data_IF_943940656850
#
_entry.id   IF_943940656850
#
_cell.length_a   1.000
_cell.length_b   1.000
_cell.length_c   1.000
_cell.angle_alpha   90.00
_cell.angle_beta   90.00
_cell.angle_gamma   90.00
#
_symmetry.space_group_name_H-M   'P 1'
#
loop_
_entity.id
_entity.type
_entity.pdbx_description
1 polymer ?
#
# COMPACT_ATOMS: atom_id res chain seq x y z
N UNK A 1 -2.65 31.75 5.61
CA UNK A 1 -1.62 30.64 4.62
C UNK A 1 -1.63 29.33 5.73
N UNK A 2 -1.24 29.05 7.01
CA UNK A 2 -1.24 28.64 8.12
C UNK A 2 -2.33 27.63 8.74
N UNK A 3 -3.29 28.63 8.58
CA UNK A 3 -4.73 28.09 9.12
C UNK A 3 -5.60 27.44 8.53
N UNK A 4 -5.10 27.32 7.00
CA UNK A 4 -5.92 26.29 6.10
C UNK A 4 -5.47 25.46 6.07
N UNK A 5 -4.00 25.18 5.91
CA UNK A 5 -3.09 23.92 6.20
C UNK A 5 -3.76 23.42 7.59
N UNK A 6 -4.25 23.36 8.49
CA UNK A 6 -4.39 22.74 9.45
C UNK A 6 -5.51 22.23 9.38
N UNK A 7 -6.96 23.03 8.91
CA UNK A 7 -7.85 22.35 8.81
C UNK A 7 -8.28 20.82 7.40
N UNK A 8 -6.99 21.52 6.57
CA UNK A 8 -6.85 20.22 5.21
C UNK A 8 -6.00 19.19 5.97
N UNK A 9 -4.96 19.01 6.73
CA UNK A 9 -4.38 18.17 8.03
C UNK A 9 -5.68 16.91 8.78
N UNK A 10 -6.37 18.32 9.33
CA UNK A 10 -7.59 17.59 10.19
C UNK A 10 -8.34 17.09 9.52
N UNK A 11 -8.83 17.23 8.49
CA UNK A 11 -9.69 16.98 7.63
C UNK A 11 -9.27 15.44 7.12
N UNK A 12 -8.18 15.18 6.46
CA UNK A 12 -7.64 14.12 5.82
C UNK A 12 -7.04 12.80 7.29
N UNK A 13 -6.91 13.46 8.64
CA UNK A 13 -6.94 12.29 9.87
C UNK A 13 -8.15 11.95 9.97
N UNK A 14 -9.35 12.66 9.99
CA UNK A 14 -10.48 12.64 10.30
C UNK A 14 -11.49 11.60 8.95
N UNK A 15 -10.69 11.30 7.88
CA UNK A 15 -11.50 10.97 7.00
C UNK A 15 -11.16 8.95 6.83
N UNK A 16 -10.10 8.86 7.60
CA UNK A 16 -9.40 7.38 7.58
C UNK A 16 -10.07 6.58 8.22
N UNK A 17 -11.69 6.92 8.85
CA UNK A 17 -12.55 5.98 9.87
C UNK A 17 -13.98 5.20 8.29
N UNK A 18 -13.42 5.26 7.25
CA UNK A 18 -14.37 4.22 6.65
C UNK A 18 -13.61 3.72 5.33
N UNK A 19 -13.13 2.82 6.10
CA UNK A 19 -12.24 1.59 5.08
C UNK A 19 -13.47 0.54 5.15
N UNK A 20 -13.98 0.55 3.99
CA UNK A 20 -14.40 -0.76 2.88
C UNK A 20 -13.59 -2.18 3.04
N UNK A 21 -13.71 -2.91 3.09
CA UNK A 21 -13.55 -4.37 3.21
C UNK A 21 -12.48 -4.05 1.71
N UNK A 22 -11.41 -4.97 1.95
CA UNK A 22 -10.55 -4.74 0.29
C UNK A 22 -10.26 -6.05 -0.16
N UNK A 23 -10.72 -5.93 -1.71
CA UNK A 23 -10.99 -7.37 -2.42
C UNK A 23 -9.27 -7.48 -3.23
N UNK A 24 -9.06 -8.89 -2.84
CA UNK A 24 -8.03 -9.57 -3.78
C UNK A 24 -7.96 -10.72 -4.62
N UNK A 25 -7.65 -10.64 -5.65
CA UNK A 25 -7.44 -11.84 -6.59
C UNK A 25 -6.48 -12.86 -6.73
N UNK A 26 -6.74 -13.76 -6.58
CA UNK A 26 -5.54 -14.61 -6.78
C UNK A 26 -5.72 -15.82 -7.90
N UNK A 27 -5.12 -16.36 -8.22
CA UNK A 27 -5.06 -17.76 -9.38
C UNK A 27 -4.41 -18.61 -9.01
N UNK A 28 -5.06 -19.29 -8.44
CA UNK A 28 -4.41 -20.67 -7.41
C UNK A 28 -3.65 -20.50 -6.17
N UNK A 29 -3.63 -19.38 -5.82
CA UNK A 29 -2.71 -19.62 -4.71
C UNK A 29 -3.00 -18.70 -3.64
N UNK A 30 -4.20 -18.98 -3.14
CA UNK A 30 -5.56 -18.73 -2.46
C UNK A 30 -4.20 -18.73 -1.10
N UNK A 31 -4.47 -20.70 -0.61
CA UNK A 31 -3.55 -20.41 0.61
C UNK A 31 -2.55 -19.62 0.73
N UNK A 32 -1.48 -19.64 0.41
CA UNK A 32 0.19 -18.97 0.14
C UNK A 32 -0.61 -17.49 0.22
N UNK A 33 -1.16 -17.06 -0.35
CA UNK A 33 -1.83 -15.66 -0.07
C UNK A 33 -2.12 -15.27 1.47
N UNK A 34 -3.38 -15.90 1.74
CA UNK A 34 -4.16 -16.30 3.21
C UNK A 34 -2.75 -16.19 4.12
N UNK A 35 -2.46 -17.12 4.53
CA UNK A 35 -1.18 -17.34 5.05
C UNK A 35 0.01 -16.31 5.19
N UNK A 36 0.31 -15.11 4.02
CA UNK A 36 0.67 -14.13 4.03
C UNK A 36 0.12 -13.23 4.43
N UNK A 37 -1.26 -12.82 4.31
CA UNK A 37 -1.89 -11.84 4.93
C UNK A 37 -1.65 -12.06 6.39
N UNK A 38 -2.35 -13.24 7.22
CA UNK A 38 -2.39 -13.87 8.25
C UNK A 38 -0.78 -13.38 8.95
N UNK A 39 0.35 -13.86 8.27
CA UNK A 39 2.11 -13.23 8.98
C UNK A 39 2.05 -11.96 9.01
N UNK A 40 1.10 -11.24 8.05
CA UNK A 40 1.41 -9.75 8.19
C UNK A 40 0.60 -9.00 9.19
N UNK A 41 -0.70 -9.69 9.22
CA UNK A 41 -1.22 -9.35 10.51
C UNK A 41 -0.69 -9.59 11.80
N UNK A 42 -0.50 -10.76 12.10
CA UNK A 42 0.29 -11.04 13.49
C UNK A 42 1.48 -10.72 13.83
N UNK A 43 2.37 -9.68 12.85
CA UNK A 43 3.48 -9.18 12.80
C UNK A 43 2.82 -7.46 13.27
N UNK A 44 1.77 -6.76 13.04
CA UNK A 44 1.36 -6.10 13.33
C UNK A 44 0.99 -6.00 14.06
N UNK A 45 0.05 -6.75 14.92
CA UNK A 45 -0.91 -6.87 15.97
C UNK A 45 -0.23 -6.92 17.37
N UNK A 46 0.96 -7.10 17.26
CA UNK A 46 1.76 -8.02 18.72
C UNK A 46 1.89 -6.33 19.47
N UNK A 47 1.72 -5.27 19.11
CA UNK A 47 1.81 -4.53 19.61
C UNK A 47 3.57 -3.34 19.70
N UNK A 48 4.61 -4.81 19.52
CA UNK A 48 5.77 -4.44 20.06
C UNK A 48 6.00 -3.42 18.51
N UNK A 49 5.48 -3.92 17.20
CA UNK A 49 6.16 -2.47 15.97
C UNK A 49 5.67 -1.37 16.63
N UNK A 50 4.59 -0.94 17.17
CA UNK A 50 4.14 0.28 17.53
C UNK A 50 6.10 0.97 18.61
N UNK A 51 5.71 0.10 19.39
CA UNK A 51 6.90 0.68 20.44
C UNK A 51 7.82 0.85 19.55
N UNK A 52 8.89 -0.34 18.85
CA UNK A 52 9.84 0.08 18.12
C UNK A 52 9.52 1.59 16.79
N UNK A 53 8.67 1.75 16.38
CA UNK A 53 8.38 2.74 15.70
C UNK A 53 8.20 4.31 16.37
N UNK A 54 7.86 4.12 17.41
CA UNK A 54 8.07 5.07 18.28
C UNK A 54 9.41 5.69 18.56
N UNK A 55 10.10 4.12 19.03
CA UNK A 55 11.72 4.45 19.56
C UNK A 55 12.25 4.92 18.19
N UNK A 56 12.50 4.52 17.10
CA UNK A 56 12.99 5.03 16.19
C UNK A 56 12.97 6.59 15.96
N UNK A 57 11.26 6.89 15.94
CA UNK A 57 11.17 7.86 15.40
C UNK A 57 11.74 9.10 16.40
N UNK A 58 11.59 8.77 18.11
CA UNK A 58 12.10 9.68 19.15
C UNK A 58 13.69 9.84 18.77
N UNK A 59 14.46 8.44 18.05
CA UNK A 59 16.07 8.48 18.33
C UNK A 59 16.20 9.85 16.99
N UNK A 60 15.55 9.34 15.96
CA UNK A 60 15.65 10.74 14.98
C UNK A 60 15.62 11.88 15.25
N UNK A 61 14.47 12.14 16.14
CA UNK A 61 14.05 13.74 16.57
C UNK A 61 15.07 14.04 17.61
N UNK A 62 15.68 12.91 18.37
CA UNK A 62 16.60 13.40 18.98
C UNK A 62 18.19 13.56 18.55
N UNK A 63 18.60 13.30 17.65
CA UNK A 63 19.28 13.36 17.01
C UNK A 63 19.50 14.51 15.51
N UNK A 64 18.83 14.73 15.23
CA UNK A 64 18.04 15.75 14.25
C UNK A 64 17.95 17.20 15.44
N UNK A 65 17.73 17.37 16.36
CA UNK A 65 18.09 18.14 17.82
C UNK A 65 19.23 18.61 18.11
N UNK A 66 20.18 17.54 18.17
CA UNK A 66 21.22 17.66 18.43
C UNK A 66 22.20 17.97 17.57
N UNK A 67 22.02 17.68 16.31
CA UNK A 67 22.82 18.13 15.17
C UNK A 67 22.33 19.45 15.10
N UNK A 68 20.98 20.34 14.92
CA UNK A 68 21.16 21.45 14.62
C UNK A 68 21.15 22.52 16.22
N UNK A 69 21.25 21.81 17.14
CA UNK A 69 21.18 22.32 18.15
C UNK A 69 22.81 22.86 18.52
N UNK A 70 23.99 22.10 17.92
CA UNK A 70 25.46 21.91 17.77
C UNK A 70 26.00 23.01 17.16
N UNK A 71 25.00 23.18 15.62
CA UNK A 71 25.17 24.20 14.55
C UNK A 71 24.26 25.62 14.84
N UNK A 72 23.17 25.63 15.71
CA UNK A 72 23.10 26.42 16.24
C UNK A 72 24.24 27.30 16.75
N UNK A 73 25.07 26.52 18.32
CA UNK A 73 25.94 27.45 18.65
C UNK A 73 27.27 27.72 17.64
N UNK A 74 27.02 27.23 16.66
CA UNK A 74 28.28 27.98 15.71
C UNK A 74 27.48 28.96 14.93
N UNK A 75 27.00 29.55 15.56
CA UNK A 75 26.13 30.43 14.31
C UNK A 75 25.23 30.15 13.04
N UNK A 76 25.25 28.80 13.05
CA UNK A 76 24.95 28.39 11.66
C UNK A 76 23.56 28.32 11.49
N UNK A 77 22.71 27.99 12.43
CA UNK A 77 21.38 27.62 12.10
C UNK A 77 20.58 28.74 13.44
N UNK A 78 19.06 28.83 12.73
CA UNK A 78 17.72 29.76 13.17
C UNK A 78 17.49 28.56 14.36
N UNK A 79 16.39 29.29 15.39
CA UNK A 79 15.90 28.41 16.62
C UNK A 79 14.35 27.75 15.75
N UNK A 80 14.30 28.98 14.97
CA UNK A 80 12.60 28.08 13.99
C UNK A 80 12.88 26.80 13.32
N UNK A 81 14.34 26.31 13.17
CA UNK A 81 15.05 25.33 12.79
C UNK A 81 14.84 23.83 13.24
N UNK A 82 15.08 24.04 14.32
CA UNK A 82 14.84 23.50 15.41
C UNK A 82 13.14 22.87 15.86
N UNK A 83 12.42 24.09 15.82
CA UNK A 83 10.71 23.75 16.06
C UNK A 83 10.14 22.91 14.63
N UNK A 84 10.48 23.11 13.34
CA UNK A 84 10.59 22.57 12.38
C UNK A 84 10.86 21.06 11.87
N UNK A 85 12.10 20.95 12.61
CA UNK A 85 12.28 19.24 12.46
C UNK A 85 11.49 18.39 13.85
N UNK A 86 11.32 19.12 14.94
CA UNK A 86 10.47 18.35 15.71
C UNK A 86 8.79 18.41 15.14
N UNK A 87 8.39 19.10 14.67
CA UNK A 87 6.88 19.26 13.94
C UNK A 87 7.02 18.32 12.58
N UNK A 88 7.68 18.21 11.74
CA UNK A 88 8.03 17.15 11.19
C UNK A 88 8.24 15.69 11.36
N UNK A 89 8.72 15.69 12.16
CA UNK A 89 9.32 14.51 12.63
C UNK A 89 7.78 13.69 13.58
N UNK A 90 7.57 14.44 14.37
CA UNK A 90 5.72 14.21 15.09
C UNK A 90 5.35 13.82 13.57
N UNK A 91 4.79 14.52 12.98
CA UNK A 91 3.91 14.48 11.76
C UNK A 91 4.01 13.28 10.78
N UNK A 92 5.17 13.56 10.72
CA UNK A 92 5.35 11.64 10.05
C UNK A 92 5.70 10.64 10.60
N UNK A 93 5.80 10.75 12.23
CA UNK A 93 5.20 9.34 12.96
C UNK A 93 4.02 9.32 13.17
N UNK A 94 3.17 10.63 13.31
CA UNK A 94 1.70 10.45 13.30
C UNK A 94 0.81 9.89 12.24
N UNK A 95 1.52 10.61 11.14
CA UNK A 95 1.03 9.51 9.52
C UNK A 95 1.09 8.11 9.72
N UNK A 96 2.91 7.83 9.96
CA UNK A 96 2.79 6.76 9.55
C UNK A 96 1.92 5.39 10.99
N UNK A 97 2.40 5.83 11.89
CA UNK A 97 1.46 5.05 12.96
C UNK A 97 -0.02 4.96 12.51
N UNK A 98 -0.45 5.87 12.10
CA UNK A 98 -2.08 6.14 11.47
C UNK A 98 -2.39 5.35 10.82
N UNK A 99 -1.45 5.10 9.61
CA UNK A 99 -1.85 4.35 8.25
C UNK A 99 -1.32 2.91 8.54
N UNK A 100 -0.79 2.43 10.12
CA UNK A 100 -0.40 1.32 10.26
C UNK A 100 -1.16 0.47 11.21
N UNK A 101 -1.58 1.85 12.30
CA UNK A 101 -2.52 1.17 12.85
C UNK A 101 -4.13 1.35 13.03
N UNK A 102 -4.75 1.70 11.43
CA UNK A 102 -6.00 1.60 10.93
C UNK A 102 -5.56 -0.34 10.24
N UNK A 103 -6.64 -0.90 9.99
CA UNK A 103 -6.92 -2.17 9.98
C UNK A 103 -8.16 -2.51 9.45
N UNK A 104 -8.16 -3.41 8.71
CA UNK A 104 -9.22 -3.90 7.78
C UNK A 104 -9.13 -5.14 7.47
N UNK A 105 -10.39 -5.28 6.94
CA UNK A 105 -10.34 -7.15 6.81
C UNK A 105 -9.77 -7.23 4.96
N UNK A 106 -9.27 -8.14 4.45
CA UNK A 106 -8.63 -8.32 3.37
C UNK A 106 -9.85 -9.59 2.75
N UNK A 107 -10.65 -9.38 1.65
CA UNK A 107 -11.25 -10.77 1.41
C UNK A 107 -10.50 -11.27 0.18
N UNK A 108 -10.34 -12.67 -0.36
CA UNK A 108 -9.59 -13.14 -1.07
C UNK A 108 -10.29 -14.22 -1.70
N UNK A 109 -10.10 -14.01 -3.23
CA UNK A 109 -11.36 -14.47 -4.54
C UNK A 109 -9.81 -15.02 -5.09
N UNK A 110 -10.50 -16.67 -5.25
CA UNK A 110 -9.38 -17.59 -6.36
C UNK A 110 -10.30 -18.38 -6.95
N UNK A 111 -10.74 -17.74 -8.52
CA UNK A 111 -11.93 -18.49 -9.00
C UNK A 111 -11.20 -19.57 -9.79
N UNK A 112 -9.99 -19.90 -9.79
CA UNK A 112 -9.51 -20.88 -10.20
C UNK A 112 -10.13 -22.51 -9.47
N UNK A 113 -9.54 -22.45 -8.28
CA UNK A 113 -9.90 -23.42 -6.96
C UNK A 113 -11.60 -23.00 -6.64
N UNK A 114 -12.24 -21.83 -7.12
CA UNK A 114 -13.23 -20.99 -6.80
C UNK A 114 -13.66 -21.36 -4.74
N UNK A 115 -12.53 -20.79 -4.64
CA UNK A 115 -12.07 -20.57 -3.37
C UNK A 115 -12.43 -19.22 -2.99
N UNK A 116 -12.61 -19.06 -1.39
CA UNK A 116 -13.09 -17.67 -1.41
C UNK A 116 -12.52 -18.06 0.16
N UNK A 117 -11.66 -16.61 1.29
CA UNK A 117 -10.93 -17.05 2.54
C UNK A 117 -11.09 -15.14 2.74
N UNK A 118 -10.82 -15.09 3.92
CA UNK A 118 -11.26 -13.51 4.66
C UNK A 118 -10.23 -13.51 5.81
N UNK A 119 -8.98 -12.79 5.94
CA UNK A 119 -8.09 -12.12 6.80
C UNK A 119 -8.52 -10.96 7.00
N UNK A 120 -8.42 -11.02 8.73
CA UNK A 120 -8.97 -9.60 9.56
C UNK A 120 -7.29 -9.03 10.20
N UNK A 121 -8.12 -7.75 10.39
CA UNK A 121 -6.77 -7.14 11.29
C UNK A 121 -5.36 -6.75 10.45
N UNK A 122 -5.66 -7.00 9.01
CA UNK A 122 -4.76 -5.84 8.25
C UNK A 122 -4.27 -4.97 8.31
N UNK A 123 -3.00 -4.75 8.50
CA UNK A 123 -2.75 -3.09 8.22
C UNK A 123 -3.20 -2.19 7.03
N UNK A 124 -4.43 -1.69 7.24
CA UNK A 124 -4.52 -0.82 6.47
C UNK A 124 -3.76 -0.46 4.98
N UNK A 125 -2.81 -0.07 5.14
CA UNK A 125 -1.31 0.55 4.29
C UNK A 125 -1.07 -0.31 3.34
N UNK A 126 -1.26 -1.21 4.18
CA UNK A 126 -0.42 -2.55 3.29
C UNK A 126 -1.80 -3.51 2.55
N UNK A 127 -2.85 -3.81 2.80
CA UNK A 127 -4.23 -3.80 2.52
C UNK A 127 -4.16 -3.31 1.36
N UNK A 128 -4.57 -1.74 1.02
CA UNK A 128 -4.40 -0.72 0.15
C UNK A 128 -3.43 -1.15 -1.30
N UNK A 129 -2.09 -1.43 -0.69
CA UNK A 129 -1.18 -1.56 -1.42
C UNK A 129 -1.05 -2.88 -2.42
N UNK A 130 -1.15 -3.93 -1.36
CA UNK A 130 -1.75 -5.02 -1.81
C UNK A 130 -2.79 -5.18 -3.36
N UNK A 131 -3.99 -4.58 -2.56
CA UNK A 131 -4.85 -4.12 -3.82
C UNK A 131 -4.54 -3.25 -5.06
N UNK A 132 -3.62 -2.07 -4.35
CA UNK A 132 -3.00 -1.79 -6.11
C UNK A 132 -2.78 -2.07 -6.96
N UNK A 133 -1.54 -3.56 -6.32
CA UNK A 133 -0.84 -3.89 -6.87
C UNK A 133 -1.84 -5.38 -7.81
N UNK A 134 -2.77 -5.88 -6.89
CA UNK A 134 -3.50 -6.92 -7.78
C UNK A 134 -4.66 -6.21 -9.09
N UNK A 135 -4.72 -5.03 -8.73
CA UNK A 135 -5.46 -3.98 -9.72
C UNK A 135 -4.95 -4.19 -11.08
N UNK A 136 -3.58 -3.73 -10.48
CA UNK A 136 -2.58 -3.71 -11.88
C UNK A 136 -2.82 -4.90 -12.59
N UNK A 137 -1.97 -5.75 -11.69
CA UNK A 137 -2.02 -6.93 -12.36
C UNK A 137 -3.18 -7.61 -13.80
N UNK A 138 -4.78 -7.36 -12.65
CA UNK A 138 -5.44 -7.75 -13.00
C UNK A 138 -5.82 -7.29 -14.35
N UNK A 139 -5.80 -5.94 -14.44
CA UNK A 139 -5.95 -4.53 -15.70
C UNK A 139 -5.14 -5.35 -16.90
N UNK A 140 -3.63 -5.51 -16.40
CA UNK A 140 -2.24 -6.40 -17.53
C UNK A 140 -2.96 -7.33 -17.88
N UNK A 141 -3.50 -8.28 -17.10
CA UNK A 141 -3.95 -9.30 -17.86
C UNK A 141 -5.38 -9.72 -18.89
N UNK A 142 -5.70 -8.92 -18.25
CA UNK A 142 -7.03 -8.50 -18.98
C UNK A 142 -6.86 -7.70 -20.45
N UNK A 143 -6.27 -6.63 -20.56
CA UNK A 143 -5.50 -6.30 -21.46
C UNK A 143 -4.95 -7.11 -22.65
N UNK A 144 -3.81 -8.03 -21.70
CA UNK A 144 -2.96 -9.08 -22.49
C UNK A 144 -4.27 -10.19 -23.20
N UNK A 145 -4.84 -10.53 -22.44
CA UNK A 145 -6.50 -11.31 -23.13
C UNK A 145 -6.75 -10.80 -24.17
N UNK A 146 -7.41 -9.32 -23.88
CA UNK A 146 -7.70 -8.64 -25.00
C UNK A 146 -7.14 -8.57 -26.64
N UNK A 147 -5.63 -8.48 -26.41
CA UNK A 147 -5.00 -8.50 -27.14
C UNK A 147 -4.89 -9.67 -28.07
N UNK A 148 -4.52 -10.83 -27.58
CA UNK A 148 -4.60 -12.37 -28.10
C UNK A 148 -5.74 -12.66 -28.65
N UNK A 149 -7.28 -12.32 -28.09
CA UNK A 149 -8.07 -12.51 -28.87
C UNK A 149 -8.25 -12.05 -30.00
N UNK A 150 -8.10 -10.78 -30.07
CA UNK A 150 -7.93 -9.93 -31.16
C UNK A 150 -6.78 -10.12 -32.28
N UNK A 151 -5.97 -10.66 -31.97
CA UNK A 151 -4.57 -11.37 -33.00
C UNK A 151 -5.23 -13.00 -33.68
N UNK A 152 -6.07 -13.47 -32.49
CA UNK A 152 -6.54 -14.87 -32.80
C UNK A 152 -7.99 -14.46 -33.34
N UNK A 153 -8.73 -13.52 -33.68
CA UNK A 153 -10.01 -13.60 -34.45
C UNK A 153 -9.39 -12.41 -35.61
N UNK A 154 -8.59 -11.48 -35.49
CA UNK A 154 -7.91 -10.72 -36.39
C UNK A 154 -7.95 -11.23 -38.27
N UNK A 155 -7.60 -10.09 -39.19
CA UNK A 155 -7.19 -10.72 -40.46
C UNK A 155 -6.06 -11.17 -40.91
N UNK A 156 -5.08 -11.47 -39.58
CA UNK A 156 -4.29 -12.67 -39.87
C UNK A 156 -4.45 -13.83 -40.40
N UNK A 157 -5.75 -14.66 -39.01
CA UNK A 157 -6.40 -15.93 -39.56
C UNK A 157 -6.48 -16.13 -40.65
N UNK A 158 -7.57 -15.08 -41.09
CA UNK A 158 -7.82 -15.29 -42.54
C UNK A 158 -7.03 -15.68 -43.91
N UNK A 159 -6.46 -15.20 -43.64
CA UNK A 159 -4.86 -15.32 -44.40
C UNK A 159 -4.19 -16.64 -44.49
N UNK A 160 -4.24 -17.21 -43.39
CA UNK A 160 -3.45 -18.47 -42.55
C UNK A 160 -4.65 -19.58 -43.50
N UNK A 161 -5.54 -18.96 -43.08
CA UNK A 161 -6.79 -20.21 -43.83
C UNK A 161 -6.82 -20.34 -45.01
N UNK A 162 -6.85 -19.01 -45.70
CA UNK A 162 -6.53 -19.23 -46.98
C UNK A 162 -5.27 -19.91 -48.05
N UNK A 163 -4.18 -20.20 -46.83
CA UNK A 163 -3.09 -20.72 -47.85
C UNK A 163 -3.17 -22.34 -47.26
N UNK A 164 -3.70 -22.48 -46.43
CA UNK A 164 -3.65 -24.04 -46.50
C UNK A 164 -5.08 -24.38 -46.99
N UNK A 165 -4.92 -24.97 -47.92
CA UNK A 165 -6.01 -25.54 -49.01
C UNK A 165 -6.25 -26.68 -48.35
N UNK A 166 -7.97 -27.52 -48.37
CA UNK A 166 -8.01 -28.41 -48.47
C UNK A 166 -7.11 -29.75 -48.97
N UNK A 167 -6.03 -30.30 -47.91
CA UNK A 167 -5.49 -31.55 -48.79
C UNK A 167 -6.41 -32.50 -49.56
N UNK A 168 -6.52 -32.78 -50.59
CA UNK A 168 -7.20 -33.91 -51.10
C UNK A 168 -6.24 -34.90 -51.08
#
# INVERSE_FOLDING_TARGET
MLRNFRIVVVGCLLSFNVFADVDYYTYGGLQNIVEGFIFVANVFNTGEYLIYAFSFSLLGISAGVAIKSGLAMLGKAKSSDLLSIIFFSLLGTGIFGGLFAAKTTVHIYDPVVNGYESVGDVPLLLATIAHISNSMERTGTDLLSDAILHLRDGPFQTKLRLKVGPYR
#
